data_IF_486299362728
#
_entry.id   IF_486299362728
#
_cell.length_a   1.000
_cell.length_b   1.000
_cell.length_c   1.000
_cell.angle_alpha   90.00
_cell.angle_beta   90.00
_cell.angle_gamma   90.00
#
_symmetry.space_group_name_H-M   'P 1'
#
loop_
_entity.id
_entity.type
_entity.pdbx_description
1 polymer ?
#
# COMPACT_ATOMS: atom_id res chain seq x y z
N UNK A 1 -0.49 7.25 2.31
CA UNK A 1 0.52 6.89 2.43
C UNK A 1 0.97 7.62 1.24
N UNK A 2 1.86 8.27 1.24
CA UNK A 2 1.98 9.12 -0.08
C UNK A 2 3.61 8.95 -1.03
N UNK A 3 3.08 8.87 -2.18
CA UNK A 3 4.42 8.23 -3.30
C UNK A 3 5.34 9.24 -3.10
N UNK A 4 6.71 8.86 -2.42
CA UNK A 4 7.97 9.54 -2.75
C UNK A 4 8.53 9.44 -3.91
N UNK A 5 7.59 10.38 -4.58
CA UNK A 5 8.26 11.06 -6.16
C UNK A 5 9.52 11.10 -5.94
N UNK A 6 10.62 10.91 -5.24
CA UNK A 6 12.02 11.28 -4.97
C UNK A 6 13.04 10.61 -5.57
N UNK A 7 12.24 9.34 -6.51
CA UNK A 7 13.35 8.31 -7.05
C UNK A 7 13.09 8.40 -8.82
N UNK A 8 11.21 8.74 -9.03
CA UNK A 8 11.18 9.31 -10.15
C UNK A 8 11.45 10.59 -10.40
N UNK A 9 11.42 11.27 -9.72
CA UNK A 9 12.03 12.67 -9.74
C UNK A 9 13.55 12.64 -10.27
N UNK A 10 14.33 11.90 -9.26
CA UNK A 10 15.65 11.88 -9.82
C UNK A 10 15.96 11.43 -11.03
N UNK A 11 15.24 10.24 -11.09
CA UNK A 11 15.71 9.85 -11.88
C UNK A 11 15.68 10.55 -13.62
N UNK A 12 14.10 11.26 -13.56
CA UNK A 12 13.60 12.03 -14.41
C UNK A 12 14.64 13.54 -14.49
N UNK A 13 15.04 14.09 -13.63
CA UNK A 13 15.90 15.23 -13.46
C UNK A 13 17.64 15.09 -13.84
N UNK A 14 17.78 13.53 -13.89
CA UNK A 14 19.02 13.15 -14.32
C UNK A 14 19.49 12.68 -15.61
N UNK A 15 18.01 12.55 -16.06
CA UNK A 15 18.16 12.31 -17.77
C UNK A 15 18.00 13.69 -18.44
N UNK A 16 17.04 14.75 -18.34
CA UNK A 16 16.68 15.59 -19.00
C UNK A 16 17.63 17.03 -18.50
N UNK A 17 17.78 17.04 -17.25
CA UNK A 17 17.99 17.98 -16.99
C UNK A 17 16.80 19.36 -16.84
N UNK A 18 15.44 18.96 -16.53
CA UNK A 18 14.46 19.48 -16.13
C UNK A 18 14.52 20.06 -15.00
N UNK A 19 13.98 20.99 -14.34
CA UNK A 19 13.79 21.35 -12.93
C UNK A 19 12.99 19.88 -12.60
N UNK A 20 12.85 19.35 -11.29
CA UNK A 20 11.94 18.55 -10.70
C UNK A 20 10.56 18.99 -10.69
N UNK A 21 9.12 18.07 -11.52
CA UNK A 21 7.97 18.32 -11.90
C UNK A 21 8.10 18.91 -10.38
N UNK A 22 6.91 19.62 -10.14
CA UNK A 22 6.33 19.61 -9.00
C UNK A 22 5.43 18.84 -8.34
N UNK A 23 5.80 18.46 -7.11
CA UNK A 23 5.91 16.71 -6.75
C UNK A 23 4.01 17.10 -6.47
N UNK A 24 3.81 16.06 -8.01
CA UNK A 24 2.56 15.92 -8.21
C UNK A 24 2.09 14.24 -6.90
N UNK A 25 1.68 15.18 -5.74
CA UNK A 25 1.62 13.50 -4.28
C UNK A 25 0.00 13.20 -5.21
N UNK A 26 -0.12 12.37 -5.81
CA UNK A 26 -0.91 11.23 -6.37
C UNK A 26 -1.12 10.09 -5.24
N UNK A 27 -1.85 9.71 -5.06
CA UNK A 27 -2.87 9.28 -3.61
C UNK A 27 -1.90 7.51 -4.08
N UNK A 28 -1.24 6.65 -3.78
CA UNK A 28 -1.40 5.20 -3.93
C UNK A 28 -2.69 4.65 -4.40
N UNK A 29 -3.49 4.88 -4.03
CA UNK A 29 -5.13 3.97 -3.94
C UNK A 29 -5.29 4.37 -5.40
N UNK A 30 -5.00 5.52 -6.03
CA UNK A 30 -5.56 6.34 -7.74
C UNK A 30 -4.84 5.15 -8.59
N UNK A 31 -3.57 4.72 -8.29
CA UNK A 31 -2.94 4.20 -9.17
C UNK A 31 -2.80 2.23 -9.06
N UNK A 32 -2.76 1.91 -7.70
CA UNK A 32 -2.92 1.02 -7.39
C UNK A 32 -4.48 0.60 -6.84
N UNK A 33 -4.99 0.23 -7.92
CA UNK A 33 -6.87 -0.37 -7.64
C UNK A 33 -6.77 -1.78 -6.61
N UNK A 34 -7.26 -2.73 -7.45
CA UNK A 34 -7.32 -4.10 -6.75
C UNK A 34 -6.18 -5.17 -6.81
N UNK A 35 -6.42 -5.35 -5.82
CA UNK A 35 -5.36 -5.61 -4.45
C UNK A 35 -5.94 -7.79 -4.73
N UNK A 36 -5.13 -8.55 -4.59
CA UNK A 36 -5.00 -9.95 -4.94
C UNK A 36 -4.71 -10.12 -2.93
N UNK A 37 -5.38 -11.16 -2.06
CA UNK A 37 -4.60 -11.44 -0.69
C UNK A 37 -5.48 -11.71 -0.67
N UNK A 38 -4.96 -12.44 0.88
CA UNK A 38 -5.26 -13.62 1.56
C UNK A 38 -4.83 -13.56 2.88
N UNK A 39 -5.36 -13.59 4.55
CA UNK A 39 -5.19 -13.82 5.55
C UNK A 39 -5.57 -15.11 6.22
N UNK A 40 -5.02 -15.36 7.28
CA UNK A 40 -5.01 -16.61 8.56
C UNK A 40 -4.87 -15.84 9.52
N UNK A 41 -6.05 -16.06 10.46
CA UNK A 41 -6.10 -15.48 12.07
C UNK A 41 -6.21 -16.79 12.70
N UNK A 42 -6.05 -16.80 13.80
CA UNK A 42 -5.96 -17.64 15.22
C UNK A 42 -6.74 -16.90 16.15
N UNK A 43 -7.89 -17.31 16.70
CA UNK A 43 -8.32 -16.37 17.66
C UNK A 43 -8.74 -17.81 19.14
N UNK A 44 -8.57 -16.72 19.99
CA UNK A 44 -8.43 -17.42 21.86
C UNK A 44 -8.88 -16.70 22.46
N UNK A 45 -9.99 -17.48 22.47
CA UNK A 45 -11.25 -17.43 23.36
C UNK A 45 -11.31 -17.50 24.94
N UNK A 46 -11.44 -16.16 25.28
CA UNK A 46 -11.04 -16.35 27.41
C UNK A 46 -12.46 -15.80 27.67
N UNK A 47 -13.44 -16.13 27.08
CA UNK A 47 -14.62 -15.80 27.62
C UNK A 47 -15.03 -14.62 27.37
N UNK A 48 -15.01 -13.71 28.40
CA UNK A 48 -15.45 -11.90 27.30
C UNK A 48 -14.00 -11.10 26.72
N UNK A 49 -13.15 -11.82 26.86
CA UNK A 49 -12.19 -11.24 26.44
C UNK A 49 -11.24 -12.50 24.98
N UNK A 50 -11.69 -11.77 23.58
CA UNK A 50 -11.02 -12.79 22.52
C UNK A 50 -9.43 -12.11 22.11
N UNK A 51 -8.75 -12.91 22.07
CA UNK A 51 -7.25 -12.17 21.49
C UNK A 51 -7.10 -13.38 20.44
N UNK A 52 -6.85 -12.28 19.14
CA UNK A 52 -6.61 -12.68 17.96
C UNK A 52 -5.33 -12.30 17.51
N UNK A 53 -4.45 -13.24 17.01
CA UNK A 53 -3.23 -13.04 15.94
C UNK A 53 -3.30 -13.02 14.69
N UNK A 54 -3.47 -12.47 13.54
CA UNK A 54 -3.53 -12.55 12.19
C UNK A 54 -2.44 -11.75 11.46
N UNK A 55 -2.10 -12.60 10.58
CA UNK A 55 -1.42 -12.12 8.90
C UNK A 55 -2.09 -12.19 8.10
N UNK A 56 -1.90 -10.76 7.27
CA UNK A 56 -1.95 -10.54 6.02
C UNK A 56 -1.06 -10.15 4.98
N UNK A 57 -1.69 -10.74 3.68
CA UNK A 57 -0.93 -10.54 2.58
C UNK A 57 -1.56 -9.93 1.31
N UNK A 58 -1.17 -9.02 0.98
CA UNK A 58 -2.12 -8.34 -0.22
C UNK A 58 -0.84 -7.63 -1.17
N UNK A 59 -1.46 -8.21 -2.38
CA UNK A 59 -0.30 -7.71 -3.41
C UNK A 59 -1.41 -6.81 -4.32
N UNK A 60 -0.91 -5.92 -4.34
CA UNK A 60 -1.40 -4.59 -5.46
C UNK A 60 -0.90 -4.30 -6.67
N UNK A 61 -1.29 -4.90 -8.12
CA UNK A 61 -0.80 -4.64 -9.19
C UNK A 61 -1.32 -2.94 -9.79
N UNK A 62 -0.65 -2.42 -10.38
CA UNK A 62 -0.80 -1.18 -11.05
C UNK A 62 -2.07 -1.40 -11.82
N UNK A 63 -2.60 -0.28 -11.76
CA UNK A 63 -3.47 -0.14 -13.28
C UNK A 63 -2.59 0.98 -14.19
N UNK A 64 -2.44 -0.15 -15.31
CA UNK A 64 -1.68 0.48 -16.74
C UNK A 64 -2.13 2.03 -17.40
N UNK A 65 -3.34 2.03 -17.08
CA UNK A 65 -3.09 3.64 -18.04
C UNK A 65 -3.62 4.71 -17.15
N UNK A 66 -3.94 4.43 -15.69
CA UNK A 66 -3.51 5.17 -14.67
C UNK A 66 -2.08 5.64 -14.01
N UNK A 67 -1.07 4.54 -14.22
CA UNK A 67 -0.37 4.55 -14.20
C UNK A 67 0.64 5.57 -15.36
N UNK A 68 0.31 5.33 -16.58
CA UNK A 68 0.54 6.03 -17.67
C UNK A 68 0.22 7.50 -17.82
N UNK A 69 -0.84 7.71 -17.20
CA UNK A 69 -1.22 9.07 -16.87
C UNK A 69 -0.76 9.79 -15.65
N UNK A 70 -0.27 9.08 -14.43
CA UNK A 70 0.80 9.84 -13.73
C UNK A 70 1.97 10.08 -14.41
N UNK A 71 2.41 9.22 -15.29
CA UNK A 71 4.15 9.68 -15.65
C UNK A 71 3.75 10.67 -16.56
N UNK A 72 2.92 10.85 -17.42
CA UNK A 72 2.41 11.61 -18.45
C UNK A 72 2.30 13.20 -17.61
N UNK A 73 1.44 13.02 -15.97
CA UNK A 73 1.57 13.92 -15.04
C UNK A 73 2.88 14.98 -14.84
N UNK A 74 3.55 13.82 -14.49
CA UNK A 74 5.02 14.26 -13.92
C UNK A 74 6.01 14.54 -15.09
N UNK A 75 5.73 14.69 -16.15
CA UNK A 75 6.53 14.56 -16.99
C UNK A 75 6.50 15.06 -18.55
N UNK A 76 5.20 16.05 -18.18
CA UNK A 76 4.21 16.26 -19.81
C UNK A 76 5.18 16.59 -20.90
N UNK A 77 4.99 16.36 -22.13
CA UNK A 77 5.68 16.25 -23.44
C UNK A 77 6.33 15.23 -23.74
N UNK A 78 7.21 14.88 -22.56
CA UNK A 78 8.32 13.71 -22.74
C UNK A 78 8.01 12.37 -23.44
N UNK A 79 8.25 11.64 -24.39
CA UNK A 79 7.44 10.49 -25.02
C UNK A 79 8.30 9.55 -24.09
N UNK A 80 7.29 9.10 -22.82
CA UNK A 80 7.26 7.84 -22.02
C UNK A 80 7.04 6.85 -22.32
N UNK A 81 7.26 5.86 -22.80
CA UNK A 81 6.39 4.80 -22.72
C UNK A 81 6.76 3.57 -21.74
N UNK A 82 5.71 3.17 -21.07
CA UNK A 82 5.67 2.64 -20.09
C UNK A 82 5.52 0.77 -20.11
N UNK A 83 6.62 -0.08 -19.40
CA UNK A 83 6.79 -1.54 -19.75
C UNK A 83 6.17 -2.27 -18.19
N UNK A 84 6.81 -1.44 -17.46
CA UNK A 84 5.83 -1.97 -15.75
C UNK A 84 5.93 -1.41 -14.98
N UNK A 85 5.04 -1.05 -13.63
CA UNK A 85 4.61 -0.03 -13.10
C UNK A 85 5.22 -0.77 -11.93
N UNK A 86 5.96 -1.89 -11.38
CA UNK A 86 6.11 -2.28 -10.02
C UNK A 86 4.64 -2.87 -10.03
N UNK A 87 5.17 -3.54 -8.67
CA UNK A 87 4.05 -4.34 -7.43
C UNK A 87 4.48 -4.21 -6.34
N UNK A 88 3.23 -3.75 -5.68
CA UNK A 88 3.36 -3.47 -4.52
C UNK A 88 2.50 -4.39 -3.50
N UNK A 89 3.87 -4.69 -2.43
CA UNK A 89 3.75 -6.36 -1.33
C UNK A 89 3.67 -5.80 -0.12
N UNK A 90 2.55 -6.26 0.43
CA UNK A 90 1.79 -5.50 1.89
C UNK A 90 1.70 -6.91 2.86
N UNK A 91 2.52 -7.32 3.73
CA UNK A 91 2.66 -8.10 4.96
C UNK A 91 2.35 -7.54 6.21
N UNK A 92 1.13 -8.35 6.78
CA UNK A 92 0.36 -7.45 8.23
C UNK A 92 0.93 -8.33 8.91
N UNK A 93 1.37 -8.27 10.01
CA UNK A 93 0.87 -8.99 11.30
C UNK A 93 0.57 -8.03 12.46
N UNK A 94 -1.05 -8.52 12.94
CA UNK A 94 -1.71 -7.42 13.81
C UNK A 94 -2.51 -8.74 15.14
N UNK A 95 -2.10 -8.01 16.45
CA UNK A 95 -2.57 -8.68 17.73
C UNK A 95 -3.73 -8.03 17.76
N UNK A 96 -4.92 -8.44 17.88
CA UNK A 96 -6.09 -7.67 17.89
C UNK A 96 -6.83 -7.98 19.59
N UNK A 97 -7.20 -7.35 20.16
CA UNK A 97 -7.98 -8.02 21.35
C UNK A 97 -9.92 -7.61 21.61
N UNK A 98 -10.88 -8.80 21.52
CA UNK A 98 -11.75 -7.83 21.47
C UNK A 98 -12.57 -8.50 22.62
N UNK A 99 -13.27 -7.18 23.66
CA UNK A 99 -13.72 -7.83 24.96
C UNK A 99 -15.37 -7.21 24.89
N UNK A 100 -15.95 -8.14 25.16
CA UNK A 100 -17.35 -7.79 25.29
C UNK A 100 -17.77 -7.22 26.32
N UNK A 101 -18.38 -6.62 26.01
CA UNK A 101 -18.58 -5.15 27.16
C UNK A 101 -20.00 -5.58 27.94
N UNK A 102 -21.05 -6.41 27.04
CA UNK A 102 -22.90 -7.03 27.93
C UNK A 102 -22.95 -7.83 26.98
N UNK A 103 -22.53 -9.13 27.95
CA UNK A 103 -22.88 -10.76 27.39
C UNK A 103 -23.84 -10.86 27.64
N UNK A 104 -24.88 -10.21 26.53
CA UNK A 104 -26.36 -10.91 26.08
C UNK A 104 -26.68 -11.90 25.72
N UNK A 105 -27.43 -12.58 26.17
CA UNK A 105 -27.40 -13.86 25.08
C UNK A 105 -27.74 -14.62 23.43
N UNK A 106 -28.35 -12.87 23.23
CA UNK A 106 -28.75 -13.23 21.44
C UNK A 106 -27.44 -11.91 21.03
N UNK A 107 -27.45 -11.01 21.80
CA UNK A 107 -26.44 -9.75 20.66
C UNK A 107 -25.31 -9.40 22.17
N UNK A 108 -24.25 -9.35 21.40
CA UNK A 108 -23.02 -9.18 21.94
C UNK A 108 -22.10 -8.69 21.45
N UNK A 109 -22.29 -7.04 21.95
CA UNK A 109 -21.83 -5.79 22.07
C UNK A 109 -20.21 -5.82 22.45
N UNK A 110 -19.69 -5.32 21.56
CA UNK A 110 -17.87 -5.65 21.71
C UNK A 110 -17.11 -4.61 21.64
N UNK A 111 -16.12 -4.00 22.41
CA UNK A 111 -15.43 -3.27 21.35
C UNK A 111 -13.82 -3.94 20.98
N UNK A 112 -13.31 -3.55 20.26
CA UNK A 112 -11.98 -4.04 19.92
C UNK A 112 -10.70 -3.25 19.69
N UNK A 113 -9.82 -3.44 20.00
CA UNK A 113 -8.30 -2.71 19.88
C UNK A 113 -7.64 -3.79 19.85
N UNK A 114 -6.52 -2.81 18.43
CA UNK A 114 -5.30 -4.00 18.24
C UNK A 114 -3.91 -2.99 18.02
N UNK A 115 -2.84 -3.53 17.36
CA UNK A 115 -1.91 -3.06 17.20
C UNK A 115 -1.08 -4.36 16.65
N UNK A 116 -0.15 -3.31 15.47
CA UNK A 116 0.58 -4.55 14.57
C UNK A 116 1.59 -3.54 13.50
N UNK A 117 2.62 -4.38 12.62
CA UNK A 117 3.41 -3.90 11.90
C UNK A 117 2.79 -4.06 10.22
N UNK A 118 2.49 -3.74 9.31
CA UNK A 118 2.37 -3.98 7.69
C UNK A 118 4.00 -3.42 7.16
N UNK A 119 4.83 -4.57 6.96
CA UNK A 119 5.85 -4.15 5.71
C UNK A 119 5.46 -4.44 4.50
N UNK A 120 6.15 -3.55 3.81
CA UNK A 120 5.66 -2.77 2.78
C UNK A 120 7.01 -3.10 1.74
N UNK A 121 6.30 -3.39 0.80
CA UNK A 121 7.65 -4.03 -0.27
C UNK A 121 6.96 -3.18 -1.73
N UNK A 122 7.92 -2.65 -2.68
CA UNK A 122 7.89 -2.32 -4.04
C UNK A 122 8.68 -3.19 -4.63
N UNK A 123 8.33 -3.90 -5.86
CA UNK A 123 9.17 -4.36 -6.86
C UNK A 123 9.85 -2.83 -7.89
N UNK A 124 10.49 -3.24 -8.86
CA UNK A 124 10.86 -1.95 -9.51
C UNK A 124 9.77 -1.76 -10.81
N UNK A 125 10.10 -0.33 -10.95
CA UNK A 125 9.20 0.25 -12.16
C UNK A 125 10.16 0.38 -13.15
N UNK A 126 9.53 -0.04 -14.91
CA UNK A 126 10.21 0.46 -15.76
C UNK A 126 9.94 1.23 -16.52
N UNK A 127 10.47 1.98 -17.26
CA UNK A 127 10.07 3.25 -18.64
C UNK A 127 11.39 2.86 -19.61
N UNK A 128 10.57 3.04 -21.03
CA UNK A 128 11.33 3.86 -21.63
C UNK A 128 11.33 4.99 -22.26
N UNK A 129 12.13 5.50 -22.74
CA UNK A 129 11.81 6.69 -23.74
C UNK A 129 12.26 6.81 -25.12
N UNK A 130 11.77 6.80 -26.18
CA UNK A 130 11.82 6.52 -27.60
C UNK A 130 12.64 5.11 -27.54
N UNK A 131 12.12 3.83 -27.14
CA UNK A 131 12.59 3.08 -27.04
C UNK A 131 13.87 2.53 -26.41
N UNK A 132 14.19 3.33 -26.27
CA UNK A 132 15.58 3.41 -25.19
C UNK A 132 14.93 3.38 -23.47
N UNK A 133 15.63 2.02 -22.94
CA UNK A 133 15.08 1.82 -21.57
C UNK A 133 15.96 2.69 -20.57
N UNK A 134 15.06 3.55 -19.61
CA UNK A 134 15.57 4.05 -18.63
C UNK A 134 16.16 2.74 -17.11
N UNK A 135 17.04 3.61 -16.60
CA UNK A 135 17.12 2.78 -15.22
C UNK A 135 15.80 2.23 -14.33
N UNK A 136 16.17 1.76 -13.84
CA UNK A 136 14.37 0.98 -13.19
C UNK A 136 14.82 1.88 -12.08
N UNK A 137 13.43 2.30 -11.34
CA UNK A 137 12.92 2.89 -10.35
C UNK A 137 12.02 2.32 -9.30
N UNK A 138 12.24 2.64 -7.73
CA UNK A 138 10.74 2.13 -7.49
C UNK A 138 9.78 3.06 -6.76
N UNK A 139 8.98 2.92 -6.82
CA UNK A 139 7.27 3.85 -6.26
C UNK A 139 7.49 4.25 -5.12
N UNK A 140 7.67 3.00 -4.28
CA UNK A 140 7.66 3.06 -2.86
C UNK A 140 9.20 2.65 -2.11
N UNK A 141 9.83 3.10 -0.95
CA UNK A 141 10.95 2.32 -0.68
C UNK A 141 10.23 1.23 0.11
N UNK A 142 10.99 0.01 0.23
CA UNK A 142 10.89 -0.83 1.65
C UNK A 142 10.87 -0.05 3.18
N UNK A 143 9.30 -0.34 3.15
CA UNK A 143 8.94 0.33 4.90
C UNK A 143 8.04 -0.56 5.58
N UNK A 144 8.30 -0.58 7.45
CA UNK A 144 7.68 -0.87 8.12
C UNK A 144 6.88 0.05 8.71
N UNK A 145 5.56 0.04 8.86
CA UNK A 145 4.96 0.77 9.33
C UNK A 145 4.31 -0.05 10.45
N UNK A 146 4.10 1.00 11.51
CA UNK A 146 2.93 0.41 12.48
C UNK A 146 1.19 1.07 12.34
N UNK A 147 0.92 -0.47 12.49
CA UNK A 147 -0.91 -0.34 12.24
C UNK A 147 -2.14 -0.28 13.82
N UNK A 148 -2.16 0.50 14.10
CA UNK A 148 -3.45 0.59 15.37
C UNK A 148 -4.92 0.43 14.57
N UNK A 149 -5.78 -0.40 15.45
CA UNK A 149 -6.92 -0.27 15.51
C UNK A 149 -7.45 -0.22 16.64
N UNK A 150 -9.05 0.43 16.43
CA UNK A 150 -9.94 0.47 17.69
C UNK A 150 -11.20 0.41 16.85
N UNK A 151 -12.34 -0.43 17.34
CA UNK A 151 -13.36 -0.52 17.15
C UNK A 151 -14.26 -1.06 17.62
N UNK A 152 -15.88 -1.01 17.36
CA UNK A 152 -16.78 -1.47 18.23
C UNK A 152 -18.05 -2.03 17.14
N UNK A 153 -18.59 -3.05 17.83
CA UNK A 153 -19.63 -3.81 16.96
C UNK A 153 -20.38 -4.63 17.94
N UNK A 154 -21.08 -5.35 16.97
CA UNK A 154 -21.73 -6.25 17.61
C UNK A 154 -22.04 -7.61 17.28
N UNK A 155 -22.00 -8.78 18.10
CA UNK A 155 -22.27 -10.18 17.66
C UNK A 155 -23.69 -10.50 17.94
#
# INVERSE_FOLDING_TARGET
MNIINADLNATLSGIFGAPAPSATSVALEEIYGLGLGGGLHLDVDLGLLTLRVSGDYIRLAPDNDKFANYVNSVAPGVPLTFESGGIINLWSGTLNAKLVVLPLPVVKPYVTGGAGFTYVTSTEANLTLNNTPLPPFRILENQTCFTDNIGAGVD
#
